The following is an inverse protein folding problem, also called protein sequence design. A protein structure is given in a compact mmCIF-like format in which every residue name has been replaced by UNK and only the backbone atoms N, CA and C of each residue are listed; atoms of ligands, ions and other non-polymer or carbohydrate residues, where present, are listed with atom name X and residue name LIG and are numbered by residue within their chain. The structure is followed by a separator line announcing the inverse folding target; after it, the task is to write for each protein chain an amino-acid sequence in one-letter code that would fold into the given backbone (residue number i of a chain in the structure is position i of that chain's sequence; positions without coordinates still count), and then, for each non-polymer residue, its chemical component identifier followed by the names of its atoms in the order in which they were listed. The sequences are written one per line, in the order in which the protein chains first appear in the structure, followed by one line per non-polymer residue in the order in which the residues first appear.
data_IF_656862041899
#
_entry.id   IF_656862041899
#
_cell.length_a   1.000
_cell.length_b   1.000
_cell.length_c   1.000
_cell.angle_alpha   90.00
_cell.angle_beta   90.00
_cell.angle_gamma   90.00
#
_symmetry.space_group_name_H-M   'P 1'
#
loop_
_entity.id
_entity.type
_entity.pdbx_description
1 polymer ?
#
# COMPACT_ATOMS: atom_id res chain seq x y z
N UNK A 1 -19.22 29.26 67.88
CA UNK A 1 -18.37 28.88 66.82
C UNK A 1 -18.61 29.74 65.46
N UNK A 2 -17.21 29.30 64.25
CA UNK A 2 -17.41 30.18 62.84
C UNK A 2 -16.82 31.44 63.23
N UNK A 3 -15.84 31.01 62.55
CA UNK A 3 -14.48 31.98 62.06
C UNK A 3 -15.15 32.47 60.61
N UNK A 4 -15.80 33.68 60.43
CA UNK A 4 -16.18 34.07 58.20
C UNK A 4 -14.85 34.68 58.19
N UNK A 5 -13.76 34.10 57.22
CA UNK A 5 -12.67 34.98 56.65
C UNK A 5 -13.40 35.77 55.65
N UNK A 6 -12.42 36.88 55.08
CA UNK A 6 -12.95 38.09 54.56
C UNK A 6 -12.09 37.63 53.74
N UNK A 7 -12.92 37.35 52.06
CA UNK A 7 -12.07 37.84 51.07
C UNK A 7 -12.70 39.30 49.78
N UNK A 8 -11.52 39.85 49.94
CA UNK A 8 -11.63 40.97 48.64
C UNK A 8 -11.70 40.79 47.34
N UNK A 9 -12.33 41.18 46.66
CA UNK A 9 -12.53 40.38 45.63
C UNK A 9 -12.04 41.79 44.47
N UNK A 10 -10.90 41.86 44.00
CA UNK A 10 -10.14 42.83 43.08
C UNK A 10 -10.56 42.92 41.75
N UNK A 11 -11.64 43.80 41.54
CA UNK A 11 -12.51 43.27 40.16
C UNK A 11 -11.34 44.08 39.50
N UNK A 12 -10.25 43.72 38.95
CA UNK A 12 -8.94 44.53 38.01
C UNK A 12 -9.56 44.31 36.08
N UNK A 13 -10.21 45.38 35.82
CA UNK A 13 -10.34 45.75 34.42
C UNK A 13 -9.41 45.29 33.36
N UNK A 14 -8.85 44.23 32.99
CA UNK A 14 -8.11 44.12 31.54
C UNK A 14 -8.87 44.72 30.61
N UNK A 15 -8.54 45.39 30.01
CA UNK A 15 -9.06 46.24 28.47
C UNK A 15 -7.99 44.79 27.72
N UNK A 16 -9.27 44.31 26.93
CA UNK A 16 -8.80 43.62 25.27
C UNK A 16 -8.50 44.44 24.75
N UNK A 17 -7.35 44.35 24.69
CA UNK A 17 -6.44 44.71 23.08
C UNK A 17 -6.62 43.84 22.18
N UNK A 18 -7.30 44.11 20.70
CA UNK A 18 -7.61 42.84 19.94
C UNK A 18 -6.06 43.04 19.37
N UNK A 19 -5.51 41.43 19.62
CA UNK A 19 -4.38 41.33 19.07
C UNK A 19 -5.04 40.52 17.69
N UNK A 20 -4.71 41.39 16.97
CA UNK A 20 -5.20 40.75 14.98
C UNK A 20 -4.43 39.35 14.63
N UNK A 21 -4.40 38.64 15.10
CA UNK A 21 -4.46 37.04 14.92
C UNK A 21 -4.60 36.79 13.75
N UNK A 22 -4.53 37.15 12.79
CA UNK A 22 -4.44 36.66 11.18
C UNK A 22 -4.45 35.33 11.17
N UNK A 23 -5.40 34.54 11.99
CA UNK A 23 -5.07 33.06 11.30
C UNK A 23 -4.55 32.66 9.96
N UNK A 24 -3.14 32.04 10.14
CA UNK A 24 -2.88 32.09 8.83
C UNK A 24 -3.49 30.43 8.51
N UNK A 25 -4.44 31.05 7.30
CA UNK A 25 -5.15 29.94 6.53
C UNK A 25 -4.32 28.80 6.25
N UNK A 26 -4.66 27.55 6.65
CA UNK A 26 -4.41 26.59 6.24
C UNK A 26 -3.26 26.52 4.63
N UNK A 27 -1.98 26.45 4.55
CA UNK A 27 -0.99 26.62 3.78
C UNK A 27 -1.94 26.01 2.15
N UNK A 28 -1.46 26.73 1.39
CA UNK A 28 -2.88 26.29 -0.03
C UNK A 28 -1.64 24.56 0.02
N UNK A 29 -2.79 23.58 -0.46
CA UNK A 29 -2.58 22.03 -0.89
C UNK A 29 -0.93 22.20 -2.02
N UNK A 30 -0.36 22.13 -1.70
CA UNK A 30 0.68 22.15 -3.00
C UNK A 30 -0.17 20.98 -3.74
N UNK A 31 -0.20 21.92 -5.00
CA UNK A 31 -1.20 20.93 -6.30
C UNK A 31 -0.25 20.14 -6.63
N UNK A 32 -0.76 18.72 -6.85
CA UNK A 32 0.21 17.47 -7.17
C UNK A 32 0.87 17.62 -8.71
N UNK A 33 1.87 16.93 -8.83
CA UNK A 33 2.40 17.68 -10.35
C UNK A 33 1.69 15.67 -10.70
N UNK A 34 1.24 16.08 -11.92
CA UNK A 34 1.21 15.25 -12.89
C UNK A 34 2.03 14.63 -13.82
N UNK A 35 2.74 13.13 -13.78
CA UNK A 35 3.73 12.72 -15.05
C UNK A 35 2.97 11.62 -15.23
N UNK A 36 3.13 11.70 -16.92
CA UNK A 36 2.63 11.01 -17.77
C UNK A 36 3.46 9.88 -18.18
N UNK A 37 3.41 8.59 -18.28
CA UNK A 37 4.38 7.45 -18.34
C UNK A 37 3.41 7.25 -20.27
N UNK A 38 3.86 7.50 -20.93
CA UNK A 38 3.31 6.94 -22.50
C UNK A 38 4.28 5.33 -23.33
N UNK A 39 5.28 5.43 -22.70
CA UNK A 39 6.18 4.43 -22.74
C UNK A 39 6.98 3.50 -21.47
N UNK A 40 7.62 2.74 -21.91
CA UNK A 40 8.54 1.75 -20.81
C UNK A 40 9.73 2.58 -20.55
N UNK A 41 10.02 3.55 -21.07
CA UNK A 41 11.16 5.14 -21.38
C UNK A 41 10.55 5.76 -20.10
N UNK A 42 9.63 6.65 -20.52
CA UNK A 42 9.44 7.56 -19.53
C UNK A 42 8.71 7.22 -18.46
N UNK A 43 8.31 5.74 -18.23
CA UNK A 43 8.32 5.39 -16.75
C UNK A 43 9.35 4.81 -16.23
N UNK A 44 10.37 4.37 -16.33
CA UNK A 44 11.61 4.48 -15.93
C UNK A 44 12.22 5.99 -15.67
N UNK A 45 11.86 6.91 -16.43
CA UNK A 45 12.89 7.69 -16.29
C UNK A 45 11.88 8.53 -14.72
N UNK A 46 10.52 8.36 -15.03
CA UNK A 46 9.10 8.97 -13.81
C UNK A 46 9.92 8.07 -12.59
N UNK A 47 10.22 6.80 -12.83
CA UNK A 47 10.51 6.30 -11.15
C UNK A 47 11.55 6.69 -10.33
N UNK A 48 12.98 6.49 -11.87
CA UNK A 48 14.26 7.01 -11.01
C UNK A 48 14.41 7.96 -10.78
N UNK A 49 13.49 9.16 -11.30
CA UNK A 49 13.81 10.69 -10.53
C UNK A 49 12.67 11.25 -10.02
N UNK A 50 11.54 10.66 -9.27
CA UNK A 50 10.45 10.92 -8.86
C UNK A 50 10.40 11.26 -7.36
N UNK A 51 9.99 12.55 -7.33
CA UNK A 51 9.90 13.48 -5.41
C UNK A 51 8.62 13.17 -5.23
N UNK A 52 8.57 13.42 -3.60
CA UNK A 52 7.46 13.61 -2.92
C UNK A 52 6.46 14.55 -3.77
N UNK A 53 4.76 13.93 -3.42
CA UNK A 53 3.74 14.79 -3.66
C UNK A 53 4.12 15.13 -5.23
N UNK A 54 3.31 13.19 -6.04
CA UNK A 54 3.26 13.62 -7.42
C UNK A 54 2.04 12.58 -8.00
N UNK A 55 1.43 12.48 -8.86
CA UNK A 55 0.63 11.93 -9.39
C UNK A 55 1.29 11.04 -10.79
N UNK A 56 1.44 10.03 -11.00
CA UNK A 56 1.99 9.11 -11.95
C UNK A 56 0.92 8.74 -12.84
N UNK A 57 0.61 8.91 -14.25
CA UNK A 57 -0.61 8.41 -15.04
C UNK A 57 -0.22 7.66 -16.05
N UNK A 58 -0.68 6.27 -15.67
CA UNK A 58 0.27 5.14 -16.43
C UNK A 58 -0.97 5.26 -18.03
N UNK A 59 -0.58 5.15 -18.72
CA UNK A 59 -1.51 4.95 -19.92
C UNK A 59 -2.17 3.43 -20.33
N UNK A 60 -3.41 3.64 -20.54
CA UNK A 60 -3.82 2.00 -20.71
C UNK A 60 -2.91 1.27 -21.85
N UNK A 61 -1.74 0.22 -21.78
CA UNK A 61 -1.42 -0.41 -22.06
C UNK A 61 -0.63 -1.58 -21.60
N UNK A 62 0.20 -2.12 -21.89
CA UNK A 62 1.03 -3.20 -21.67
C UNK A 62 2.51 -2.21 -21.70
N UNK A 63 3.42 -2.48 -20.35
CA UNK A 63 5.11 -1.69 -20.88
C UNK A 63 5.96 -3.32 -19.88
N UNK A 64 6.51 -3.72 -20.94
CA UNK A 64 7.54 -4.88 -20.83
C UNK A 64 8.73 -4.27 -19.67
N UNK A 65 8.83 -4.98 -18.28
CA UNK A 65 9.82 -4.35 -17.90
C UNK A 65 10.77 -5.12 -17.79
N UNK A 66 12.21 -4.41 -17.59
CA UNK A 66 13.58 -5.18 -17.45
C UNK A 66 13.79 -5.19 -16.01
N UNK A 67 13.52 -3.92 -15.58
CA UNK A 67 13.89 -3.78 -13.93
C UNK A 67 12.87 -3.69 -13.36
N UNK A 68 12.61 -3.89 -11.97
CA UNK A 68 11.31 -3.18 -11.09
C UNK A 68 11.49 -1.33 -10.69
N UNK A 69 10.02 -1.20 -10.79
CA UNK A 69 9.82 0.21 -10.66
C UNK A 69 9.70 0.30 -9.01
N UNK A 70 10.37 1.01 -8.63
CA UNK A 70 11.16 1.16 -7.21
C UNK A 70 10.44 2.06 -6.37
N UNK A 71 10.06 2.60 -5.45
CA UNK A 71 9.43 4.09 -4.80
C UNK A 71 10.52 3.99 -3.36
N UNK A 72 11.67 5.18 -3.40
CA UNK A 72 12.49 4.88 -1.84
C UNK A 72 12.46 5.77 -1.01
N UNK A 73 11.94 5.81 0.15
CA UNK A 73 11.35 7.25 1.06
C UNK A 73 10.59 7.88 0.50
N UNK A 74 10.10 8.20 -0.13
CA UNK A 74 8.63 8.80 -0.90
C UNK A 74 7.28 8.82 -0.23
N UNK A 75 6.84 10.48 0.07
CA UNK A 75 5.81 10.63 0.12
C UNK A 75 4.56 11.17 -0.46
N UNK A 76 3.46 10.98 -0.30
CA UNK A 76 2.15 11.57 -1.18
C UNK A 76 2.22 11.24 -2.83
N UNK A 77 2.47 9.80 -3.13
CA UNK A 77 2.68 9.28 -4.80
C UNK A 77 1.41 8.94 -4.78
N UNK A 78 0.71 8.85 -5.85
CA UNK A 78 -0.38 8.16 -6.15
C UNK A 78 0.15 7.80 -7.50
N UNK A 79 -0.06 6.49 -7.97
CA UNK A 79 0.18 5.87 -9.22
C UNK A 79 -1.47 5.23 -10.01
N UNK A 80 -1.70 6.39 -10.80
CA UNK A 80 -2.85 6.00 -11.57
C UNK A 80 -2.64 5.28 -12.71
N UNK A 81 -2.92 3.85 -12.89
CA UNK A 81 -2.74 2.72 -13.63
C UNK A 81 -3.63 3.09 -14.22
N UNK A 82 -4.96 3.40 -14.91
CA UNK A 82 -5.44 3.58 -15.95
C UNK A 82 -5.51 2.01 -16.37
N UNK A 83 -5.59 0.89 -15.79
CA UNK A 83 -5.45 -0.23 -16.50
C UNK A 83 -4.60 -0.77 -17.46
N UNK A 84 -3.11 0.28 -16.96
CA UNK A 84 -1.73 -0.79 -17.25
C UNK A 84 -1.98 -2.17 -16.99
N UNK A 85 -0.89 -2.89 -17.51
CA UNK A 85 0.03 -3.72 -17.22
C UNK A 85 1.11 -3.61 -17.33
N UNK A 86 1.57 -4.29 -16.14
CA UNK A 86 3.26 -4.30 -15.68
C UNK A 86 3.77 -5.64 -16.13
N UNK A 87 4.34 -6.09 -17.22
CA UNK A 87 5.29 -7.42 -17.31
C UNK A 87 6.57 -7.24 -17.01
N UNK A 88 6.93 -8.02 -15.55
CA UNK A 88 8.67 -7.84 -15.20
C UNK A 88 8.82 -8.92 -15.78
N UNK A 89 10.32 -9.39 -16.40
CA UNK A 89 11.06 -10.18 -17.19
C UNK A 89 12.28 -10.28 -16.39
N UNK A 90 11.41 -10.99 -15.17
CA UNK A 90 12.66 -11.45 -14.02
C UNK A 90 12.49 -12.83 -13.21
N UNK A 91 13.23 -13.10 -13.52
CA UNK A 91 12.83 -14.74 -12.00
C UNK A 91 12.86 -14.23 -10.94
N UNK A 92 13.67 -13.36 -10.35
CA UNK A 92 13.76 -12.88 -8.72
C UNK A 92 13.12 -11.92 -8.49
N UNK A 93 12.85 -10.93 -9.11
CA UNK A 93 12.95 -9.80 -8.67
C UNK A 93 11.36 -9.09 -8.40
N UNK A 94 11.03 -8.32 -7.54
CA UNK A 94 9.59 -7.83 -7.19
C UNK A 94 8.92 -6.87 -8.64
N UNK A 95 7.73 -7.16 -9.18
CA UNK A 95 7.51 -5.79 -10.08
C UNK A 95 7.45 -4.36 -9.79
N UNK A 96 6.77 -4.31 -8.57
CA UNK A 96 6.93 -3.04 -7.94
C UNK A 96 7.06 -3.41 -6.17
N UNK A 97 8.36 -2.29 -6.01
CA UNK A 97 8.95 -2.24 -4.72
C UNK A 97 8.84 -0.92 -4.03
N UNK A 98 8.43 -0.90 -2.56
CA UNK A 98 8.01 0.40 -1.75
C UNK A 98 8.85 -0.02 -1.03
N UNK A 99 9.79 1.07 -0.83
CA UNK A 99 10.91 0.57 0.56
C UNK A 99 10.70 1.95 1.74
N UNK A 100 10.06 1.97 2.48
CA UNK A 100 10.11 2.87 3.72
C UNK A 100 9.41 4.24 3.63
N UNK A 101 8.20 4.29 2.73
CA UNK A 101 6.87 5.16 1.95
C UNK A 101 6.13 5.12 2.87
N UNK A 102 5.48 6.42 2.52
CA UNK A 102 4.03 6.74 3.39
C UNK A 102 2.92 7.71 2.21
N UNK A 103 1.96 7.57 2.44
CA UNK A 103 0.98 7.86 2.18
C UNK A 103 0.50 8.22 0.51
N UNK A 104 1.09 6.37 -0.08
CA UNK A 104 1.09 6.03 -1.15
C UNK A 104 0.10 5.70 -1.93
N UNK A 105 -0.27 5.38 -3.28
CA UNK A 105 -1.76 4.85 -3.58
C UNK A 105 -1.38 4.28 -4.54
N UNK A 106 -1.32 2.82 -5.02
CA UNK A 106 -1.28 2.23 -6.19
C UNK A 106 -2.87 1.79 -6.72
N UNK A 107 -3.47 2.51 -8.03
CA UNK A 107 -4.59 2.17 -7.94
C UNK A 107 -4.52 1.44 -10.06
N UNK A 108 -5.75 0.72 -9.84
CA UNK A 108 -5.83 0.34 -11.43
C UNK A 108 -4.70 -0.40 -12.17
N UNK A 109 -3.69 -1.34 -11.66
CA UNK A 109 -2.72 -1.83 -12.40
C UNK A 109 -2.94 -3.08 -12.35
N UNK A 110 -2.77 -3.72 -13.59
CA UNK A 110 -2.19 -5.13 -13.45
C UNK A 110 -1.24 -5.47 -13.56
N UNK A 111 0.08 -5.89 -12.41
CA UNK A 111 1.06 -6.43 -12.37
C UNK A 111 1.34 -8.22 -12.41
N UNK A 112 2.31 -8.14 -13.07
CA UNK A 112 2.67 -9.40 -13.40
C UNK A 112 4.09 -9.96 -13.78
N UNK A 113 5.09 -11.34 -13.48
CA UNK A 113 6.29 -11.39 -14.01
C UNK A 113 5.90 -12.00 -15.07
N UNK A 114 6.53 -12.13 -16.46
CA UNK A 114 6.48 -13.03 -17.64
C UNK A 114 6.80 -14.13 -16.98
N UNK A 115 6.05 -15.20 -17.39
CA UNK A 115 6.12 -17.12 -17.63
C UNK A 115 7.42 -16.94 -18.23
N UNK A 116 8.23 -17.96 -17.24
CA UNK A 116 9.10 -18.64 -17.84
C UNK A 116 9.44 -19.54 -18.61
N UNK A 117 10.25 -19.68 -19.59
CA UNK A 117 10.25 -20.65 -20.61
C UNK A 117 10.76 -22.03 -19.54
N UNK A 118 9.63 -22.93 -19.61
CA UNK A 118 10.63 -24.00 -18.34
C UNK A 118 10.01 -24.44 -17.40
N UNK A 119 10.74 -25.18 -16.53
CA UNK A 119 10.14 -25.77 -14.80
C UNK A 119 10.52 -24.82 -14.24
N UNK A 120 11.50 -23.74 -14.16
CA UNK A 120 11.87 -23.10 -13.54
C UNK A 120 10.31 -21.86 -12.93
N UNK A 121 10.27 -21.65 -11.75
CA UNK A 121 9.13 -20.76 -10.75
C UNK A 121 9.90 -19.66 -10.76
N UNK A 122 9.29 -18.34 -10.77
CA UNK A 122 9.55 -16.83 -10.26
C UNK A 122 9.72 -17.32 -8.93
N UNK A 123 10.50 -16.33 -7.61
CA UNK A 123 10.64 -16.20 -6.78
C UNK A 123 10.37 -14.78 -6.53
N UNK A 124 10.47 -13.60 -7.58
CA UNK A 124 9.85 -12.35 -6.90
C UNK A 124 8.46 -12.20 -6.62
N UNK A 125 8.18 -11.15 -5.25
CA UNK A 125 6.79 -11.16 -5.03
C UNK A 125 6.07 -9.94 -6.54
N UNK A 126 4.66 -9.88 -6.43
CA UNK A 126 4.03 -8.82 -7.22
C UNK A 126 4.87 -7.53 -7.35
N UNK A 127 4.10 -7.34 -5.78
CA UNK A 127 4.35 -6.23 -4.57
C UNK A 127 5.20 -6.52 -3.65
N UNK A 128 6.40 -5.62 -3.31
CA UNK A 128 7.03 -5.54 -2.22
C UNK A 128 6.86 -4.48 -1.08
N UNK A 129 6.70 -4.35 -0.02
CA UNK A 129 6.37 -3.27 0.97
C UNK A 129 7.33 -3.65 1.93
N UNK A 130 8.57 -2.73 2.00
CA UNK A 130 9.87 -2.29 3.25
C UNK A 130 9.27 -1.80 4.21
N UNK A 131 8.89 -1.59 5.22
CA UNK A 131 8.51 -0.24 6.16
C UNK A 131 7.15 0.76 4.98
N UNK A 132 7.02 1.37 6.25
CA UNK A 132 6.28 2.62 5.11
C UNK A 132 4.86 3.20 6.61
N UNK A 133 3.89 4.07 5.77
CA UNK A 133 2.78 4.41 6.46
C UNK A 133 1.60 4.47 5.21
N UNK A 134 0.47 4.07 5.23
CA UNK A 134 -0.55 4.40 4.89
C UNK A 134 -0.80 4.35 3.32
N UNK A 135 -0.24 3.11 2.91
CA UNK A 135 -0.21 2.53 1.82
C UNK A 135 -1.05 2.07 1.48
N UNK A 136 -1.66 2.39 0.23
CA UNK A 136 -3.48 1.30 -0.64
C UNK A 136 -2.69 0.87 -2.10
N UNK A 137 -3.25 -0.10 -2.28
CA UNK A 137 -3.29 -0.96 -3.19
C UNK A 137 -4.83 -1.11 -3.62
N UNK A 138 -5.19 -0.65 -4.79
CA UNK A 138 -6.39 -0.56 -5.48
C UNK A 138 -6.85 -0.94 -6.45
N UNK A 139 -7.88 -1.61 -6.64
CA UNK A 139 -8.36 -1.76 -7.62
C UNK A 139 -7.78 -2.49 -8.82
N UNK A 140 -6.39 -3.34 -8.46
CA UNK A 140 -5.61 -4.13 -9.37
C UNK A 140 -5.97 -5.57 -9.67
N UNK A 141 -5.22 -5.86 -10.61
CA UNK A 141 -4.93 -7.02 -10.80
C UNK A 141 -3.79 -7.88 -10.38
N UNK A 142 -3.30 -8.27 -9.49
CA UNK A 142 -2.28 -9.15 -9.04
C UNK A 142 -1.86 -10.53 -9.59
N UNK A 143 -1.37 -10.79 -10.48
CA UNK A 143 -1.02 -12.16 -11.17
C UNK A 143 -0.04 -12.29 -10.88
N UNK A 144 0.69 -13.38 -10.44
CA UNK A 144 2.58 -13.90 -10.58
C UNK A 144 2.42 -15.58 -10.74
N UNK A 145 3.24 -16.00 -11.42
CA UNK A 145 4.00 -17.45 -11.41
C UNK A 145 5.40 -17.06 -10.49
N UNK A 146 5.04 -15.25 -9.75
CA UNK A 146 5.58 -15.34 -8.60
C UNK A 146 5.38 -16.10 -7.33
N UNK A 147 6.27 -15.78 -6.09
CA UNK A 147 6.03 -16.33 -4.82
C UNK A 147 4.71 -15.86 -4.04
N UNK A 148 4.71 -14.82 -4.38
CA UNK A 148 3.22 -13.82 -3.29
C UNK A 148 2.92 -12.92 -4.26
N UNK A 149 1.72 -12.19 -4.32
CA UNK A 149 1.16 -11.39 -4.60
C UNK A 149 1.37 -9.93 -3.71
N UNK A 150 0.80 -9.98 -2.48
CA UNK A 150 1.59 -8.91 -1.77
C UNK A 150 2.42 -9.43 -0.67
N UNK A 151 3.64 -9.07 -0.60
CA UNK A 151 4.98 -9.23 0.75
C UNK A 151 4.55 -7.71 1.65
N UNK A 152 4.48 -7.70 2.49
CA UNK A 152 4.30 -6.39 2.97
C UNK A 152 5.20 -6.60 4.34
N UNK A 153 6.30 -5.96 4.87
CA UNK A 153 6.81 -5.82 5.98
C UNK A 153 6.92 -4.66 6.91
N UNK A 154 6.84 -4.54 7.65
CA UNK A 154 6.89 -3.53 9.16
C UNK A 154 6.15 -2.02 8.67
N UNK A 155 4.86 -2.67 7.94
CA UNK A 155 4.01 -1.62 7.51
C UNK A 155 2.71 -1.57 8.62
N UNK A 156 2.55 0.07 8.84
CA UNK A 156 1.50 0.56 9.29
C UNK A 156 0.38 1.41 8.31
N UNK A 157 -0.93 0.99 8.88
CA UNK A 157 -2.20 1.26 7.93
C UNK A 157 -2.10 1.04 6.62
N UNK A 158 -1.98 -0.32 6.32
CA UNK A 158 -1.85 -0.86 5.03
C UNK A 158 -2.82 -1.50 4.36
N UNK A 159 -3.18 -0.81 2.90
CA UNK A 159 -4.85 -0.92 2.54
C UNK A 159 -4.74 -2.06 1.93
N UNK A 160 -5.36 -2.84 1.33
CA UNK A 160 -5.56 -3.72 -0.09
C UNK A 160 -6.69 -4.36 -0.06
N UNK A 161 -7.53 -3.34 -1.27
CA UNK A 161 -8.76 -2.97 -1.17
C UNK A 161 -9.37 -3.56 -2.93
N UNK A 162 -10.78 -3.97 -2.99
CA UNK A 162 -10.91 -4.47 -4.41
C UNK A 162 -9.81 -5.08 -5.22
N UNK A 163 -9.19 -5.31 -5.06
CA UNK A 163 -7.94 -6.10 -5.88
C UNK A 163 -8.63 -7.50 -6.17
N UNK A 164 -8.25 -8.20 -7.22
CA UNK A 164 -7.97 -9.55 -7.94
C UNK A 164 -6.39 -10.22 -7.78
N UNK A 165 -6.00 -11.17 -6.55
CA UNK A 165 -5.43 -11.56 -6.37
C UNK A 165 -4.99 -13.13 -6.34
N UNK A 166 -4.09 -13.68 -7.47
CA UNK A 166 -4.61 -15.13 -8.12
C UNK A 166 -2.94 -15.74 -8.48
N UNK A 167 -3.34 -17.04 -8.92
CA UNK A 167 -2.06 -17.34 -9.13
C UNK A 167 -1.07 -17.56 -8.55
N UNK A 168 -0.23 -16.65 -7.75
CA UNK A 168 0.78 -16.39 -6.77
C UNK A 168 1.00 -18.17 -6.38
N UNK A 169 2.51 -18.33 -6.10
CA UNK A 169 2.78 -19.89 -5.98
C UNK A 169 2.54 -20.22 -4.48
N UNK A 170 2.92 -19.26 -3.53
CA UNK A 170 2.85 -19.56 -2.20
C UNK A 170 1.68 -18.76 -1.46
N UNK A 171 1.50 -17.64 -1.74
CA UNK A 171 0.41 -16.49 -0.66
C UNK A 171 0.24 -15.74 -1.48
N UNK A 172 -1.39 -15.59 -1.59
CA UNK A 172 -1.55 -14.19 -1.61
C UNK A 172 -1.11 -13.08 -1.14
N UNK A 173 -1.16 -12.64 -0.02
CA UNK A 173 -0.25 -11.89 1.03
C UNK A 173 0.34 -12.43 2.06
N UNK A 174 1.24 -12.23 2.28
CA UNK A 174 1.87 -11.61 3.32
C UNK A 174 2.52 -10.58 4.25
N UNK A 175 1.73 -10.45 5.62
CA UNK A 175 1.51 -9.34 6.43
C UNK A 175 2.15 -9.47 7.46
N UNK A 176 3.62 -8.30 7.59
CA UNK A 176 4.02 -7.66 8.97
C UNK A 176 3.61 -6.64 9.29
N UNK A 177 3.05 -6.51 10.66
CA UNK A 177 2.77 -4.94 11.53
C UNK A 177 1.54 -4.92 11.72
N UNK A 178 1.46 -3.62 12.09
CA UNK A 178 0.61 -3.25 13.31
C UNK A 178 -0.93 -3.18 13.31
N UNK A 179 -0.81 -3.14 11.38
CA UNK A 179 -2.04 -2.73 11.19
C UNK A 179 -2.28 -2.98 9.85
N UNK A 180 -3.48 -3.35 9.06
CA UNK A 180 -3.97 -3.82 7.81
C UNK A 180 -5.64 -3.72 7.60
N UNK A 181 -6.08 -3.54 6.59
CA UNK A 181 -7.26 -3.27 6.14
C UNK A 181 -6.97 -4.23 5.10
N UNK A 182 -7.55 -5.21 4.73
CA UNK A 182 -8.03 -6.77 3.60
C UNK A 182 -9.30 -6.72 3.45
N UNK A 183 -9.52 -5.60 2.27
CA UNK A 183 -11.19 -6.06 2.23
C UNK A 183 -11.81 -5.94 0.49
N UNK A 184 -12.83 -6.63 0.79
CA UNK A 184 -13.53 -6.62 -0.75
C UNK A 184 -12.57 -7.39 -1.90
N UNK A 185 -11.45 -8.10 -1.53
CA UNK A 185 -10.43 -8.72 -2.92
C UNK A 185 -11.25 -10.15 -2.83
N UNK A 186 -10.73 -10.17 -4.03
CA UNK A 186 -11.00 -11.84 -4.64
C UNK A 186 -9.42 -12.16 -4.90
N UNK A 187 -9.63 -13.65 -4.12
CA UNK A 187 -8.48 -14.31 -4.13
C UNK A 187 -8.92 -15.91 -4.65
N UNK A 188 -8.49 -16.42 -5.61
CA UNK A 188 -8.77 -17.77 -6.73
C UNK A 188 -7.11 -18.34 -6.64
N UNK A 189 -6.93 -19.32 -6.75
CA UNK A 189 -5.94 -19.96 -7.67
C UNK A 189 -4.38 -19.46 -6.67
N UNK A 190 -4.37 -19.13 -5.56
CA UNK A 190 -2.81 -19.36 -5.00
C UNK A 190 -2.44 -20.33 -4.38
N UNK A 191 -0.99 -20.55 -4.12
CA UNK A 191 -0.66 -21.77 -3.24
C UNK A 191 -1.21 -21.08 -1.51
N UNK A 192 -0.98 -22.02 -0.81
CA UNK A 192 -1.64 -22.08 0.77
C UNK A 192 -3.04 -21.80 0.52
N UNK A 193 -3.71 -22.77 -0.20
CA UNK A 193 -5.24 -22.65 -0.43
C UNK A 193 -6.26 -21.09 -0.05
N UNK A 194 -5.18 -20.03 -0.62
CA UNK A 194 -5.71 -18.52 -0.40
C UNK A 194 -5.48 -17.88 0.88
N UNK A 195 -4.89 -18.64 1.77
CA UNK A 195 -4.94 -18.14 2.99
C UNK A 195 -3.69 -17.00 3.08
N UNK A 196 -4.33 -16.07 3.42
CA UNK A 196 -3.28 -14.75 4.08
C UNK A 196 -2.04 -15.17 4.78
N UNK A 197 -0.96 -14.93 4.90
CA UNK A 197 -0.37 -15.24 5.87
C UNK A 197 0.31 -13.89 7.04
N UNK A 198 -0.17 -13.83 8.16
CA UNK A 198 0.05 -12.99 9.08
C UNK A 198 1.34 -13.56 9.78
N UNK A 199 2.34 -12.78 9.89
CA UNK A 199 3.32 -13.00 10.78
C UNK A 199 3.39 -12.10 11.90
N UNK A 200 2.79 -11.12 12.44
CA UNK A 200 2.15 -10.20 13.40
C UNK A 200 3.90 -10.09 14.54
N UNK A 201 4.07 -10.65 15.77
CA UNK A 201 4.85 -10.41 16.10
C UNK A 201 6.26 -11.91 16.40
N UNK A 202 5.47 -12.52 15.33
CA UNK A 202 6.45 -13.96 15.51
C UNK A 202 7.43 -13.91 14.28
N UNK A 203 8.19 -14.59 14.22
CA UNK A 203 9.38 -15.51 13.58
C UNK A 203 8.61 -15.76 12.04
N UNK A 204 9.94 -16.08 10.49
CA UNK A 204 9.65 -16.95 9.90
C UNK A 204 9.38 -18.62 10.61
N UNK A 205 8.63 -19.81 10.27
CA UNK A 205 6.94 -19.38 9.41
C UNK A 205 6.49 -18.81 10.41
N UNK A 206 5.38 -18.17 9.23
CA UNK A 206 4.12 -17.30 9.41
C UNK A 206 3.18 -18.88 10.60
N UNK A 207 2.54 -18.08 11.88
CA UNK A 207 1.74 -19.00 12.53
C UNK A 207 0.59 -18.95 12.51
N UNK A 208 0.01 -17.64 11.74
CA UNK A 208 -1.50 -17.16 11.79
C UNK A 208 -1.77 -17.35 10.43
N UNK A 209 -2.86 -17.37 10.43
CA UNK A 209 -3.71 -17.50 8.59
C UNK A 209 -4.96 -16.79 8.65
N UNK A 210 -5.57 -16.58 7.41
CA UNK A 210 -6.91 -16.12 7.40
C UNK A 210 -7.20 -16.27 5.98
N UNK A 211 -8.36 -17.04 6.09
CA UNK A 211 -9.49 -16.95 4.92
C UNK A 211 -11.03 -16.80 5.22
N UNK A 212 -11.24 -15.94 6.51
CA UNK A 212 -12.22 -15.66 6.85
C UNK A 212 -12.31 -14.20 7.28
N UNK A 213 -13.61 -13.56 7.78
CA UNK A 213 -13.25 -12.43 8.28
C UNK A 213 -12.97 -12.24 9.36
N UNK A 214 -12.51 -11.09 9.73
CA UNK A 214 -11.31 -10.93 10.90
C UNK A 214 -11.15 -9.34 11.21
N UNK A 215 -11.83 -9.20 12.83
CA UNK A 215 -11.71 -7.12 12.89
C UNK A 215 -11.48 -7.81 14.17
N UNK A 216 -9.74 -7.02 14.32
CA UNK A 216 -9.14 -7.21 15.79
C UNK A 216 -7.90 -6.27 16.13
N UNK A 217 -8.05 -5.71 16.68
CA UNK A 217 -6.23 -5.26 16.91
C UNK A 217 -5.56 -4.71 15.94
N UNK A 218 -5.94 -3.67 15.08
CA UNK A 218 -5.73 -2.80 14.19
C UNK A 218 -5.99 -3.72 12.54
N UNK A 219 -6.32 -5.47 12.51
CA UNK A 219 -6.29 -6.09 11.71
C UNK A 219 -7.61 -6.01 11.16
N UNK A 220 -7.99 -5.89 9.90
CA UNK A 220 -9.30 -5.58 9.49
C UNK A 220 -9.44 -7.01 7.68
N UNK A 221 -10.20 -7.76 8.22
CA UNK A 221 -10.20 -8.53 6.89
C UNK A 221 -11.86 -9.02 6.53
N UNK A 222 -12.48 -8.02 6.09
CA UNK A 222 -13.79 -8.68 5.43
C UNK A 222 -14.18 -8.33 3.85
N UNK A 223 -15.39 -8.74 3.28
CA UNK A 223 -15.67 -8.71 2.55
C UNK A 223 -15.14 -9.58 1.45
N UNK A 224 -14.13 -10.16 1.54
CA UNK A 224 -12.72 -11.24 0.69
C UNK A 224 -13.97 -12.41 -0.12
N UNK A 225 -13.55 -12.21 -0.79
CA UNK A 225 -14.10 -13.81 -1.48
C UNK A 225 -12.31 -14.56 -1.80
N UNK A 226 -12.74 -16.18 -1.18
CA UNK A 226 -11.82 -17.27 -1.73
C UNK A 226 -12.22 -18.24 -2.04
N UNK A 227 -12.08 -18.23 -3.52
CA UNK A 227 -12.34 -19.33 -4.49
C UNK A 227 -10.93 -20.52 -4.24
N UNK A 228 -11.52 -21.40 -3.70
CA UNK A 228 -9.87 -22.50 -4.27
C UNK A 228 -10.22 -23.19 -5.22
N UNK A 229 -9.40 -23.40 -6.03
CA UNK A 229 -8.61 -24.26 -7.39
C UNK A 229 -9.94 -25.69 -7.16
N UNK A 230 -10.56 -25.63 -8.46
CA UNK A 230 -10.96 -27.24 -8.56
C UNK A 230 -10.06 -28.43 -8.88
N UNK A 231 -10.38 -29.43 -7.78
CA UNK A 231 -9.02 -30.29 -8.20
C UNK A 231 -9.24 -30.96 -9.50
#
# INVERSE_FOLDING_TARGET
MIKLFLFVILACSISCSSINTKLLEPKRSEASISLHANNEQDLYKIFDQITDTKVIELKNRIYNLDKPLILNSLNHITVNGNGAVLVLDSLVNDVVVMNKCHNITIDNIKALHKEPDGPVGCTGNVILINGGSNITIINSELNGCGIVGVSAYTSRNLKIISNYIHKNTHYPIIYKGPSVTIQDNKFENNGNENKIAYIGDSTWPPKKFFNTNVTKNGIIIEGNIFIESQP
#
